data_IF_764283984709
#
_entry.id   IF_764283984709
#
_cell.length_a   1.000
_cell.length_b   1.000
_cell.length_c   1.000
_cell.angle_alpha   90.00
_cell.angle_beta   90.00
_cell.angle_gamma   90.00
#
_symmetry.space_group_name_H-M   'P 1'
#
loop_
_entity.id
_entity.type
_entity.pdbx_description
1 polymer ?
#
# COMPACT_ATOMS: atom_id res chain seq x y z
N UNK A 1 -1.26 14.67 -0.50
CA UNK A 1 -0.68 14.12 0.38
C UNK A 1 0.61 14.03 0.01
N UNK A 2 0.78 13.46 -1.49
CA UNK A 2 1.81 12.84 -1.86
C UNK A 2 3.25 14.06 -2.33
N UNK A 3 1.98 15.04 -2.64
CA UNK A 3 2.62 16.60 -3.41
C UNK A 3 3.29 17.08 -1.90
N UNK A 4 2.44 16.91 -1.07
CA UNK A 4 2.88 18.13 0.34
C UNK A 4 4.23 17.19 0.69
N UNK A 5 4.28 15.91 0.86
CA UNK A 5 5.58 15.14 1.05
C UNK A 5 6.37 15.36 0.32
N UNK A 6 6.57 15.55 -0.85
CA UNK A 6 7.51 15.64 -2.00
C UNK A 6 8.31 17.02 -1.68
N UNK A 7 7.35 18.61 -1.78
CA UNK A 7 7.63 19.68 -1.36
C UNK A 7 8.36 20.10 0.06
N UNK A 8 8.45 18.98 1.20
CA UNK A 8 8.74 19.82 2.04
C UNK A 8 10.01 18.24 2.24
N UNK A 9 10.58 17.40 1.39
CA UNK A 9 11.65 16.19 1.74
C UNK A 9 11.47 15.43 2.71
N UNK A 10 10.20 15.28 2.32
CA UNK A 10 9.67 14.19 3.28
C UNK A 10 10.06 12.71 2.67
N UNK A 11 10.97 11.65 3.45
CA UNK A 11 10.92 10.34 2.78
C UNK A 11 9.70 9.35 3.18
N UNK A 12 9.43 8.99 2.41
CA UNK A 12 7.35 8.18 2.60
C UNK A 12 7.69 6.80 1.67
N UNK A 13 6.21 6.09 2.00
CA UNK A 13 5.93 5.24 0.81
C UNK A 13 4.29 5.29 1.78
N UNK A 14 3.20 5.13 0.95
CA UNK A 14 1.99 4.23 1.17
C UNK A 14 1.49 3.33 0.67
N UNK A 15 0.67 2.97 1.32
CA UNK A 15 -0.52 1.43 0.95
C UNK A 15 -1.44 2.14 0.77
N UNK A 16 -2.04 0.64 0.43
CA UNK A 16 -3.40 0.20 1.41
C UNK A 16 -4.35 -0.26 1.96
N UNK A 17 -4.39 0.10 3.26
CA UNK A 17 -4.77 -0.55 4.28
C UNK A 17 -5.94 -1.66 4.21
N UNK A 18 -6.92 -0.81 3.65
CA UNK A 18 -8.34 -1.51 3.08
C UNK A 18 -8.52 -1.38 1.78
N UNK A 19 -9.59 -2.18 1.11
CA UNK A 19 -9.53 -2.58 -0.22
C UNK A 19 -10.11 -0.84 -0.83
N UNK A 20 -9.22 -0.53 -1.97
CA UNK A 20 -9.49 0.68 -2.75
C UNK A 20 -11.12 1.04 -3.10
N UNK A 21 -11.55 2.23 -3.20
CA UNK A 21 -13.05 2.18 -3.67
C UNK A 21 -13.37 1.67 -4.81
N UNK A 22 -14.45 1.15 -5.47
CA UNK A 22 -14.31 0.60 -6.96
C UNK A 22 -14.65 1.75 -7.29
N UNK A 23 -13.66 2.21 -8.38
CA UNK A 23 -13.79 3.63 -9.12
C UNK A 23 -14.14 3.62 -10.23
N UNK A 24 -14.50 3.30 -11.21
CA UNK A 24 -14.71 3.13 -12.63
C UNK A 24 -13.40 3.13 -13.39
N UNK A 25 -13.12 2.55 -14.21
CA UNK A 25 -11.92 2.80 -15.07
C UNK A 25 -11.71 4.37 -15.83
N UNK A 26 -12.51 4.99 -15.83
CA UNK A 26 -12.66 6.10 -16.88
C UNK A 26 -12.76 7.05 -15.71
N UNK A 27 -12.37 7.16 -14.63
CA UNK A 27 -13.04 8.11 -13.55
C UNK A 27 -12.01 8.30 -12.56
N UNK A 28 -11.36 7.11 -13.00
CA UNK A 28 -9.75 7.18 -12.48
C UNK A 28 -8.63 7.01 -13.07
N UNK A 29 -8.82 7.00 -14.11
CA UNK A 29 -7.02 6.93 -15.12
C UNK A 29 -6.38 8.48 -14.76
N UNK A 30 -7.40 9.64 -14.74
CA UNK A 30 -6.37 11.12 -14.46
C UNK A 30 -5.83 10.73 -12.81
N UNK A 31 -6.88 10.11 -11.84
CA UNK A 31 -6.29 10.52 -10.37
C UNK A 31 -5.26 9.15 -10.32
N UNK A 32 -4.98 8.04 -11.15
CA UNK A 32 -4.58 6.57 -11.45
C UNK A 32 -3.17 7.12 -11.64
N UNK A 33 -3.12 8.11 -12.63
CA UNK A 33 -2.08 8.36 -13.19
C UNK A 33 -0.84 9.67 -12.55
N UNK A 34 -2.24 10.29 -11.74
CA UNK A 34 -1.59 11.31 -10.60
C UNK A 34 -0.68 10.76 -9.44
N UNK A 35 -1.14 9.07 -9.43
CA UNK A 35 -0.17 8.94 -8.26
C UNK A 35 0.90 8.47 -8.89
N UNK A 36 2.38 8.92 -7.48
CA UNK A 36 3.43 8.05 -7.72
C UNK A 36 4.04 6.84 -7.16
N UNK A 37 3.84 5.62 -8.13
CA UNK A 37 3.31 4.55 -7.62
C UNK A 37 4.91 4.16 -7.31
N UNK A 38 6.10 4.91 -7.34
CA UNK A 38 7.25 4.80 -6.23
C UNK A 38 7.18 4.60 -4.99
N UNK A 39 6.82 5.91 -4.75
CA UNK A 39 6.32 5.78 -3.28
C UNK A 39 4.93 5.22 -2.73
N UNK A 40 4.07 4.37 -3.48
CA UNK A 40 2.65 3.62 -3.18
C UNK A 40 3.00 1.92 -3.51
N UNK A 41 3.31 1.35 -2.21
CA UNK A 41 2.98 0.15 -2.20
C UNK A 41 1.75 -0.77 -2.81
N UNK A 42 1.81 -1.15 -4.19
CA UNK A 42 0.77 -1.89 -4.53
C UNK A 42 -0.93 -1.48 -4.26
N UNK A 43 -0.67 -0.14 -5.32
CA UNK A 43 -1.59 0.64 -5.83
C UNK A 43 -3.10 -0.07 -5.70
N UNK A 44 -2.57 -0.95 -6.70
CA UNK A 44 -4.01 -1.60 -7.24
C UNK A 44 -4.69 -2.70 -6.42
N UNK A 45 -4.17 -3.22 -4.98
CA UNK A 45 -4.34 -3.97 -3.76
C UNK A 45 -3.89 -2.89 -2.37
N UNK A 46 -4.54 -4.54 -1.67
CA UNK A 46 -4.47 -3.70 0.18
C UNK A 46 -3.90 -5.04 0.77
N UNK A 47 -3.19 -4.05 1.85
CA UNK A 47 -3.09 -5.41 3.16
C UNK A 47 -4.16 -6.09 3.50
N UNK A 48 -5.64 -5.71 3.76
CA UNK A 48 -7.02 -6.15 3.31
C UNK A 48 -6.80 -7.60 3.13
N UNK A 49 -6.69 -7.13 1.54
CA UNK A 49 -6.87 -8.34 0.42
C UNK A 49 -5.65 -9.39 0.07
N UNK A 50 -4.56 -8.78 0.77
CA UNK A 50 -3.66 -9.52 1.01
C UNK A 50 -3.58 -11.14 2.27
N UNK A 51 -4.26 -10.32 3.30
CA UNK A 51 -4.24 -11.16 4.47
C UNK A 51 -5.93 -12.30 4.20
N UNK A 52 -6.89 -11.65 3.11
CA UNK A 52 -8.01 -12.63 2.54
C UNK A 52 -7.42 -13.71 1.67
N UNK A 53 -6.42 -13.16 0.77
CA UNK A 53 -6.27 -14.32 0.27
C UNK A 53 -5.36 -15.27 0.43
N UNK A 54 -4.39 -15.35 1.74
CA UNK A 54 -3.39 -15.99 2.37
C UNK A 54 -3.92 -16.13 3.88
N UNK A 55 -5.26 -16.08 4.11
CA UNK A 55 -5.77 -16.83 5.73
C UNK A 55 -4.78 -15.82 6.69
N UNK A 56 -4.50 -14.34 6.61
CA UNK A 56 -4.15 -13.73 7.42
C UNK A 56 -4.49 -12.87 9.22
N UNK A 57 -5.91 -13.21 8.44
CA UNK A 57 -6.82 -13.04 9.86
C UNK A 57 -7.33 -13.11 11.13
N UNK A 58 -7.13 -12.57 12.53
CA UNK A 58 -7.14 -13.22 13.44
C UNK A 58 -7.78 -14.23 13.36
N UNK A 59 -9.34 -14.34 12.86
CA UNK A 59 -10.44 -14.95 13.16
C UNK A 59 -11.17 -15.01 11.85
N UNK A 60 -12.29 -15.69 12.02
CA UNK A 60 -13.16 -15.83 10.78
C UNK A 60 -14.44 -14.56 11.27
N UNK A 61 -14.63 -14.43 12.22
CA UNK A 61 -15.26 -12.96 12.62
C UNK A 61 -14.69 -11.68 13.66
N UNK A 62 -13.21 -12.01 13.37
CA UNK A 62 -12.15 -10.66 12.92
C UNK A 62 -11.46 -10.81 12.17
N UNK A 63 -11.37 -9.86 10.86
CA UNK A 63 -10.66 -9.44 9.62
C UNK A 63 -9.72 -8.47 10.26
N UNK A 64 -8.86 -8.21 10.86
CA UNK A 64 -7.40 -7.65 10.99
C UNK A 64 -6.87 -8.43 10.80
N UNK A 65 -5.64 -7.99 10.80
CA UNK A 65 -4.27 -8.81 10.25
C UNK A 65 -3.85 -9.78 10.91
N UNK A 66 -3.61 -10.77 11.51
CA UNK A 66 -2.59 -11.27 12.32
C UNK A 66 -1.43 -11.27 12.39
N UNK A 67 -0.69 -11.57 13.58
CA UNK A 67 1.08 -11.22 13.77
C UNK A 67 1.67 -11.49 12.45
N UNK A 68 1.43 -12.66 11.60
CA UNK A 68 2.00 -13.16 10.54
C UNK A 68 1.82 -12.42 9.53
N UNK A 69 0.69 -12.06 9.50
CA UNK A 69 -0.27 -11.18 7.93
C UNK A 69 0.98 -9.49 8.02
N UNK A 70 0.82 -9.15 9.42
CA UNK A 70 1.48 -8.25 9.46
C UNK A 70 3.12 -8.17 9.28
N UNK A 71 4.00 -9.17 9.27
CA UNK A 71 5.23 -9.60 9.41
C UNK A 71 5.07 -9.65 7.79
N UNK A 72 4.73 -10.45 7.88
CA UNK A 72 4.91 -10.61 5.68
C UNK A 72 4.25 -9.30 4.82
N UNK A 73 3.40 -8.73 5.30
CA UNK A 73 3.20 -7.44 4.50
C UNK A 73 4.51 -6.27 5.10
N UNK A 74 5.33 -6.07 6.23
CA UNK A 74 5.78 -5.18 6.45
C UNK A 74 6.94 -6.01 6.10
N UNK A 75 7.40 -7.02 5.53
CA UNK A 75 8.52 -7.40 4.94
C UNK A 75 8.29 -6.96 3.31
N UNK A 76 7.08 -7.02 2.63
CA UNK A 76 6.80 -7.13 1.17
C UNK A 76 7.16 -5.23 0.97
N UNK A 77 6.48 -4.98 2.48
CA UNK A 77 6.78 -3.19 2.21
C UNK A 77 8.40 -2.64 2.19
N UNK A 78 9.32 -3.22 2.53
CA UNK A 78 10.12 -3.13 3.16
C UNK A 78 11.40 -3.47 1.91
N UNK A 79 11.06 -4.17 1.35
CA UNK A 79 11.33 -4.98 -0.08
C UNK A 79 11.15 -3.84 -1.19
N UNK A 80 9.94 -3.33 -0.94
CA UNK A 80 9.58 -1.99 -2.07
C UNK A 80 10.77 -0.88 -1.77
N UNK A 81 10.73 -0.86 -0.66
CA UNK A 81 11.96 0.43 -0.34
C UNK A 81 12.91 0.13 -0.58
N UNK A 82 13.34 -0.85 -0.21
CA UNK A 82 14.78 -0.61 -0.79
C UNK A 82 14.50 -0.94 -2.30
N UNK A 83 13.84 -1.51 -2.82
CA UNK A 83 13.98 -1.83 -4.52
C UNK A 83 13.60 -0.81 -4.74
N UNK A 84 13.44 0.37 -4.24
CA UNK A 84 12.93 1.76 -5.48
C UNK A 84 14.39 2.57 -4.07
N UNK A 85 14.63 2.37 -3.59
CA UNK A 85 15.99 3.01 -2.49
C UNK A 85 15.02 4.22 -1.73
N UNK A 86 13.99 4.32 -1.62
CA UNK A 86 13.13 5.44 -0.94
C UNK A 86 13.73 6.27 0.19
N UNK A 87 14.94 5.49 0.81
CA UNK A 87 15.86 6.15 2.15
C UNK A 87 16.50 7.09 1.60
N UNK A 88 17.02 6.90 0.18
CA UNK A 88 18.13 8.10 -0.27
C UNK A 88 17.52 9.34 -0.55
N UNK A 89 18.58 10.41 -0.30
CA UNK A 89 17.99 11.47 -0.55
C UNK A 89 18.16 11.87 -2.45
#
# INVERSE_FOLDING_TARGET
LQNYLKLNNIKYVMYNALPPPTIRKNDHHTLYCSIDQKHFFNVDSSQYYYCEQNNRFISKTDHHPNEKGIEEWAGMVCKHIDTNKLYED
#
